data_IF_385095299019
#
_entry.id   IF_385095299019
#
_cell.length_a   1.000
_cell.length_b   1.000
_cell.length_c   1.000
_cell.angle_alpha   90.00
_cell.angle_beta   90.00
_cell.angle_gamma   90.00
#
_symmetry.space_group_name_H-M   'P 1'
#
loop_
_entity.id
_entity.type
_entity.pdbx_description
1 polymer ?
#
# COMPACT_ATOMS: atom_id res chain seq x y z
N UNK A 1 23.72 73.07 -24.10
CA UNK A 1 23.87 71.50 -24.36
C UNK A 1 24.18 71.10 -23.36
N UNK A 2 23.59 70.64 -22.37
CA UNK A 2 24.16 69.18 -21.06
C UNK A 2 23.53 68.46 -22.00
N UNK A 3 24.84 67.24 -22.45
CA UNK A 3 24.03 65.81 -22.19
C UNK A 3 24.97 64.69 -21.77
N UNK A 4 24.83 64.34 -20.74
CA UNK A 4 25.24 63.42 -19.72
C UNK A 4 25.16 61.81 -20.64
N UNK A 5 26.30 61.68 -20.15
CA UNK A 5 26.57 59.99 -21.12
C UNK A 5 27.14 59.19 -19.77
N UNK A 6 27.36 58.90 -18.94
CA UNK A 6 27.90 57.99 -18.59
C UNK A 6 27.54 56.18 -18.28
N UNK A 7 28.07 55.70 -19.10
CA UNK A 7 27.89 54.64 -19.61
C UNK A 7 28.00 53.69 -18.05
N UNK A 8 27.04 53.43 -17.23
CA UNK A 8 26.97 52.18 -16.24
C UNK A 8 26.32 50.97 -16.87
N UNK A 9 27.37 50.44 -17.39
CA UNK A 9 26.97 48.77 -17.46
C UNK A 9 26.41 48.31 -16.07
N UNK A 10 25.35 48.08 -15.72
CA UNK A 10 24.66 47.20 -14.81
C UNK A 10 24.59 46.08 -15.23
N UNK A 11 25.44 45.24 -15.12
CA UNK A 11 25.90 43.42 -15.18
C UNK A 11 24.37 42.83 -14.32
N UNK A 12 23.05 43.04 -15.11
CA UNK A 12 22.14 42.55 -14.54
C UNK A 12 22.52 41.01 -14.54
N UNK A 13 23.08 40.52 -13.53
CA UNK A 13 23.33 38.97 -12.96
C UNK A 13 21.94 38.43 -12.66
N UNK A 14 21.08 37.44 -13.84
CA UNK A 14 20.12 37.19 -13.74
C UNK A 14 20.50 35.49 -12.74
N UNK A 15 20.05 35.65 -11.90
CA UNK A 15 20.30 34.44 -10.71
C UNK A 15 19.35 33.77 -11.21
N UNK A 16 19.34 33.47 -12.19
CA UNK A 16 18.30 32.00 -12.24
C UNK A 16 18.96 30.65 -11.31
N UNK A 17 18.76 31.43 -10.32
CA UNK A 17 19.04 29.93 -9.41
C UNK A 17 17.92 28.48 -10.03
N UNK A 18 19.10 27.65 -10.53
CA UNK A 18 18.68 26.24 -11.42
C UNK A 18 19.03 25.68 -10.06
N UNK A 19 17.84 25.76 -9.19
CA UNK A 19 17.83 24.75 -7.82
C UNK A 19 17.66 23.36 -8.39
N UNK A 20 18.86 22.77 -8.22
CA UNK A 20 18.99 21.30 -8.68
C UNK A 20 18.09 20.24 -8.50
N UNK A 21 16.82 20.16 -9.07
CA UNK A 21 15.72 19.67 -8.63
C UNK A 21 16.14 18.39 -7.93
N UNK A 22 15.56 17.52 -6.71
CA UNK A 22 16.31 15.99 -6.43
C UNK A 22 15.77 15.09 -7.01
N UNK A 23 16.47 14.57 -6.97
CA UNK A 23 16.01 12.94 -7.75
C UNK A 23 14.59 12.36 -7.74
N UNK A 24 13.47 12.83 -6.64
CA UNK A 24 12.52 12.61 -6.46
C UNK A 24 11.63 13.53 -7.42
N UNK A 25 12.17 14.52 -7.07
CA UNK A 25 11.31 15.72 -8.12
C UNK A 25 11.28 15.51 -9.49
N UNK A 26 12.56 15.32 -10.08
CA UNK A 26 12.73 15.02 -11.72
C UNK A 26 11.73 13.94 -11.95
N UNK A 27 11.70 12.61 -11.02
CA UNK A 27 10.83 11.26 -11.33
C UNK A 27 9.25 11.80 -11.11
N UNK A 28 8.99 12.60 -10.15
CA UNK A 28 7.76 13.45 -10.66
C UNK A 28 7.35 13.44 -11.32
N UNK A 29 8.24 15.15 -12.02
CA UNK A 29 7.84 15.52 -13.48
C UNK A 29 7.68 14.98 -14.86
N UNK A 30 8.64 13.77 -14.30
CA UNK A 30 8.92 12.66 -15.89
C UNK A 30 7.41 12.24 -15.57
N UNK A 31 7.19 11.66 -14.76
CA UNK A 31 5.72 10.85 -13.92
C UNK A 31 4.89 11.88 -14.73
N UNK A 32 4.94 13.21 -14.36
CA UNK A 32 3.54 13.91 -14.85
C UNK A 32 3.66 13.80 -16.39
N UNK A 33 5.20 14.11 -16.74
CA UNK A 33 4.83 14.79 -18.80
C UNK A 33 4.54 13.06 -19.30
N UNK A 34 4.64 12.15 -18.77
CA UNK A 34 4.20 10.76 -19.27
C UNK A 34 2.85 11.18 -19.62
N UNK A 35 1.89 11.53 -18.75
CA UNK A 35 0.67 11.83 -18.95
C UNK A 35 0.10 12.79 -19.69
N UNK A 36 0.66 13.71 -19.95
CA UNK A 36 1.12 14.87 -20.74
C UNK A 36 -0.47 14.49 -22.05
N UNK A 37 0.01 13.50 -22.89
CA UNK A 37 -0.48 12.82 -23.98
C UNK A 37 -2.01 12.89 -24.22
N UNK A 38 -2.18 12.46 -22.73
CA UNK A 38 -3.57 12.05 -22.48
C UNK A 38 -4.81 13.15 -21.94
N UNK A 39 -4.14 14.20 -21.25
CA UNK A 39 -5.06 15.18 -20.94
C UNK A 39 -6.20 15.50 -22.23
N UNK A 40 -7.01 15.82 -21.76
CA UNK A 40 -8.36 15.87 -22.37
C UNK A 40 -8.70 14.77 -23.49
N UNK A 41 -8.37 13.61 -23.48
CA UNK A 41 -8.23 12.75 -24.26
C UNK A 41 -9.31 11.41 -23.49
N UNK A 42 -8.70 10.97 -22.16
CA UNK A 42 -8.89 9.96 -20.96
C UNK A 42 -9.53 11.03 -20.30
N UNK A 43 -10.36 9.95 -19.34
CA UNK A 43 -10.67 10.39 -17.92
C UNK A 43 -10.33 11.00 -17.40
N UNK A 44 -10.02 12.03 -16.32
CA UNK A 44 -9.09 12.48 -15.43
C UNK A 44 -8.67 11.56 -14.06
N UNK A 45 -10.20 10.92 -13.42
CA UNK A 45 -9.80 10.27 -12.30
C UNK A 45 -8.88 9.06 -12.97
N UNK A 46 -9.04 8.17 -13.62
CA UNK A 46 -8.37 7.00 -14.51
C UNK A 46 -6.82 7.41 -14.70
N UNK A 47 -6.20 8.41 -15.01
CA UNK A 47 -5.43 9.13 -15.11
C UNK A 47 -4.56 9.17 -13.68
N UNK A 48 -5.22 9.31 -12.49
CA UNK A 48 -4.60 9.32 -11.35
C UNK A 48 -4.69 7.75 -10.64
N UNK A 49 -5.20 7.19 -11.27
CA UNK A 49 -4.73 5.40 -10.96
C UNK A 49 -2.85 5.45 -11.59
N UNK A 50 -2.87 5.59 -12.66
CA UNK A 50 -1.61 6.06 -13.64
C UNK A 50 -0.77 6.60 -12.52
N UNK A 51 -0.69 8.10 -12.13
CA UNK A 51 0.13 8.90 -11.61
C UNK A 51 0.55 8.31 -10.91
N UNK A 52 1.87 8.23 -10.07
CA UNK A 52 3.15 7.72 -9.55
C UNK A 52 3.19 9.40 -8.60
N UNK A 53 2.83 9.41 -6.90
CA UNK A 53 3.32 10.38 -6.40
C UNK A 53 4.85 10.03 -5.91
N UNK A 54 5.79 10.89 -6.27
CA UNK A 54 7.31 10.33 -6.04
C UNK A 54 7.49 11.87 -5.22
N UNK A 55 6.85 13.18 -5.37
CA UNK A 55 7.28 14.41 -4.37
C UNK A 55 6.42 15.13 -4.66
N UNK A 56 5.54 15.84 -3.66
CA UNK A 56 6.68 15.62 -2.06
C UNK A 56 5.85 14.23 -1.81
N UNK A 57 7.06 13.68 -0.61
CA UNK A 57 6.63 12.28 -0.14
C UNK A 57 5.64 12.88 0.67
N UNK A 58 4.51 11.65 0.54
CA UNK A 58 3.39 11.43 1.17
C UNK A 58 1.99 12.07 0.46
N UNK A 59 2.58 12.74 -0.35
CA UNK A 59 1.14 13.73 -1.68
C UNK A 59 0.83 11.93 -2.55
N UNK A 60 -0.46 12.83 -2.89
CA UNK A 60 -1.40 11.58 -3.57
C UNK A 60 -2.21 12.39 -4.76
N UNK A 61 -2.44 11.55 -5.56
CA UNK A 61 -3.13 12.37 -6.97
C UNK A 61 -4.54 12.74 -6.89
N UNK A 62 -4.50 14.06 -7.04
CA UNK A 62 -5.99 14.56 -7.43
C UNK A 62 -5.69 15.10 -8.44
N UNK A 63 -7.24 15.15 -9.00
CA UNK A 63 -7.56 15.84 -10.30
C UNK A 63 -7.76 17.07 -9.74
N UNK A 64 -6.71 18.23 -10.74
CA UNK A 64 -7.19 19.57 -10.31
C UNK A 64 -7.15 20.14 -11.92
N UNK A 65 -7.93 21.64 -11.67
CA UNK A 65 -8.43 22.64 -12.75
C UNK A 65 -6.71 23.51 -13.34
N UNK A 66 -6.65 23.42 -14.21
CA UNK A 66 -5.43 24.07 -14.66
C UNK A 66 -5.71 24.43 -15.85
N UNK A 67 -6.19 25.83 -15.96
CA UNK A 67 -7.01 26.71 -17.04
C UNK A 67 -8.25 25.98 -17.36
N UNK A 68 -8.41 25.60 -18.62
CA UNK A 68 -9.74 24.85 -19.27
C UNK A 68 -9.77 23.48 -18.87
N UNK A 69 -8.26 22.64 -18.46
CA UNK A 69 -8.08 21.30 -18.74
C UNK A 69 -8.03 21.24 -17.11
N UNK A 70 -8.50 19.42 -17.00
CA UNK A 70 -8.63 18.55 -15.81
C UNK A 70 -7.54 17.91 -16.21
N UNK A 71 -6.22 18.01 -14.82
CA UNK A 71 -5.16 17.29 -14.66
C UNK A 71 -4.71 16.11 -13.42
N UNK A 72 -4.27 15.44 -13.76
CA UNK A 72 -4.08 14.57 -12.20
C UNK A 72 -2.55 15.36 -11.65
N UNK A 73 -2.86 15.91 -10.71
CA UNK A 73 -1.57 16.32 -9.62
C UNK A 73 -1.23 15.20 -8.42
N UNK A 74 -0.17 15.30 -8.01
CA UNK A 74 0.36 14.98 -6.91
C UNK A 74 0.49 16.20 -5.98
N UNK A 75 -0.55 15.83 -5.09
CA UNK A 75 -1.21 17.24 -3.96
C UNK A 75 -0.67 16.97 -2.73
N UNK A 76 -0.02 17.77 -2.21
CA UNK A 76 -0.06 17.69 -0.75
C UNK A 76 -1.65 18.71 0.02
N UNK A 77 -2.49 17.88 0.83
CA UNK A 77 -3.81 18.70 1.18
C UNK A 77 -3.70 19.29 2.46
N UNK A 78 -3.25 20.92 2.19
CA UNK A 78 -3.87 21.44 3.65
C UNK A 78 -4.92 21.81 4.33
N UNK A 79 -5.84 21.95 3.40
CA UNK A 79 -7.64 21.69 3.54
C UNK A 79 -8.16 20.49 3.41
N UNK A 80 -8.88 20.02 4.63
CA UNK A 80 -9.32 18.98 3.89
C UNK A 80 -11.56 19.32 3.94
N UNK A 81 -12.41 18.74 3.04
CA UNK A 81 -13.42 18.63 3.45
C UNK A 81 -14.11 18.13 4.85
N UNK A 82 -15.43 18.79 5.47
CA UNK A 82 -15.73 18.22 6.56
C UNK A 82 -16.38 17.12 6.31
N UNK A 83 -16.54 16.61 5.05
CA UNK A 83 -17.57 15.05 4.92
C UNK A 83 -17.09 13.92 6.17
N UNK A 84 -18.12 13.38 6.17
CA UNK A 84 -17.70 12.13 7.00
C UNK A 84 -18.05 10.75 6.17
N UNK A 85 -16.51 10.32 6.05
CA UNK A 85 -16.77 9.30 4.69
C UNK A 85 -15.65 8.57 5.10
N UNK A 86 -15.36 7.46 6.23
CA UNK A 86 -14.30 7.17 6.69
C UNK A 86 -13.86 6.09 6.14
N UNK A 87 -12.29 6.58 6.50
CA UNK A 87 -11.45 5.13 5.31
C UNK A 87 -10.74 4.86 6.97
N UNK A 88 -10.25 3.43 6.78
CA UNK A 88 -9.07 2.41 7.38
C UNK A 88 -7.94 2.49 6.63
N UNK A 89 -6.70 3.35 7.17
CA UNK A 89 -5.29 3.43 6.55
C UNK A 89 -4.67 2.35 6.76
N UNK A 90 -3.88 1.21 5.37
CA UNK A 90 -3.24 0.14 5.89
C UNK A 90 -2.64 0.22 7.16
N UNK A 91 -2.35 1.26 7.65
CA UNK A 91 -1.59 1.54 8.99
C UNK A 91 -2.60 1.25 10.31
N UNK A 92 -3.63 0.59 9.86
CA UNK A 92 -5.13 0.28 10.90
C UNK A 92 -5.33 1.55 11.71
N UNK A 93 -5.51 2.89 11.14
CA UNK A 93 -5.96 4.01 11.95
C UNK A 93 -6.96 4.15 10.83
N UNK A 94 -8.17 4.46 11.52
CA UNK A 94 -9.21 5.14 10.91
C UNK A 94 -8.81 7.05 10.79
N UNK A 95 -9.52 7.11 9.38
CA UNK A 95 -9.38 8.49 9.22
C UNK A 95 -10.88 9.24 9.39
N UNK A 96 -10.95 9.92 9.29
CA UNK A 96 -12.77 10.42 9.10
C UNK A 96 -13.06 10.98 7.39
N UNK A 97 -12.19 10.62 7.06
CA UNK A 97 -12.20 11.12 5.38
C UNK A 97 -10.47 10.49 4.72
N UNK A 98 -10.46 10.23 3.14
CA UNK A 98 -9.34 9.96 2.52
C UNK A 98 -8.39 11.23 2.47
N UNK A 99 -8.87 12.40 2.69
CA UNK A 99 -8.49 14.10 2.46
C UNK A 99 -7.24 13.65 3.59
N UNK A 100 -7.89 13.36 4.84
CA UNK A 100 -7.53 13.69 6.06
C UNK A 100 -6.12 12.80 6.67
N UNK A 101 -6.52 11.16 5.69
CA UNK A 101 -5.48 10.56 5.52
C UNK A 101 -4.13 10.66 5.22
N UNK A 102 -4.48 11.47 3.84
CA UNK A 102 -3.50 12.08 2.91
C UNK A 102 -2.69 13.04 2.97
N UNK A 103 -3.25 14.20 4.01
CA UNK A 103 -2.33 15.19 4.53
C UNK A 103 -2.01 14.78 6.31
N UNK A 104 -2.04 13.82 6.57
CA UNK A 104 -1.30 13.22 7.73
C UNK A 104 -0.36 12.66 7.20
N UNK A 105 -0.57 11.90 5.88
CA UNK A 105 0.65 10.98 4.98
C UNK A 105 1.66 12.12 4.45
N UNK A 106 1.24 13.36 4.18
CA UNK A 106 2.21 14.72 3.50
C UNK A 106 2.98 15.12 5.06
N UNK A 107 2.30 15.48 5.63
CA UNK A 107 2.68 16.28 6.76
C UNK A 107 3.67 15.27 7.80
N UNK A 108 3.77 14.21 7.77
CA UNK A 108 5.02 13.50 8.11
C UNK A 108 5.74 13.02 7.73
N UNK A 109 5.54 13.21 5.69
CA UNK A 109 6.71 12.62 5.12
C UNK A 109 6.53 11.43 4.56
N UNK A 110 5.54 10.72 4.86
CA UNK A 110 5.64 9.30 4.89
C UNK A 110 4.18 8.31 4.08
N UNK A 111 4.91 7.66 3.55
CA UNK A 111 3.85 7.13 2.57
C UNK A 111 2.69 6.27 3.25
N UNK A 112 1.18 6.79 2.97
CA UNK A 112 -0.02 5.91 4.15
C UNK A 112 -0.70 5.97 2.62
N UNK A 113 -0.98 4.22 3.09
CA UNK A 113 -2.37 4.01 1.97
C UNK A 113 -3.50 3.75 2.32
N UNK A 114 -4.72 3.89 1.78
CA UNK A 114 -5.94 3.50 2.18
C UNK A 114 -6.09 2.07 2.12
N UNK A 115 -5.88 1.17 3.11
CA UNK A 115 -6.24 -0.39 3.11
C UNK A 115 -8.01 -0.50 2.69
N UNK A 116 -9.22 0.07 2.83
CA UNK A 116 -10.44 -0.31 3.11
C UNK A 116 -11.71 1.67 3.10
N UNK A 117 -12.39 1.75 2.34
CA UNK A 117 -13.24 2.39 2.61
C UNK A 117 -14.06 1.79 4.36
N UNK A 118 -14.06 2.99 4.87
CA UNK A 118 -15.35 2.92 6.15
C UNK A 118 -14.19 2.80 7.46
N UNK A 119 -14.29 2.79 8.61
CA UNK A 119 -13.55 2.67 9.68
C UNK A 119 -13.01 1.18 9.57
N UNK A 120 -11.78 1.46 10.39
CA UNK A 120 -11.10 0.06 10.42
C UNK A 120 -11.56 -1.05 11.62
N UNK A 121 -12.06 -2.20 11.43
CA UNK A 121 -12.54 -3.11 12.45
C UNK A 121 -11.83 -2.82 13.31
N UNK A 122 -12.41 -2.86 14.65
CA UNK A 122 -11.80 -2.76 15.64
C UNK A 122 -12.36 -4.07 16.51
N UNK A 123 -12.28 -5.36 16.08
CA UNK A 123 -12.78 -6.53 17.06
C UNK A 123 -12.38 -6.36 18.19
N UNK A 124 -13.49 -6.25 18.94
CA UNK A 124 -13.61 -6.81 20.67
C UNK A 124 -14.00 -7.91 21.03
N UNK A 125 -14.73 -8.78 19.55
CA UNK A 125 -15.41 -9.76 19.46
C UNK A 125 -14.56 -10.90 19.44
N UNK A 126 -14.84 -11.71 19.97
CA UNK A 126 -13.76 -13.79 20.09
C UNK A 126 -13.95 -14.01 18.86
N UNK A 127 -12.79 -14.35 18.08
CA UNK A 127 -12.40 -14.69 16.80
C UNK A 127 -13.35 -15.97 16.46
N UNK A 128 -14.20 -15.95 15.54
CA UNK A 128 -14.90 -17.17 15.20
C UNK A 128 -14.74 -18.14 14.39
N UNK A 129 -15.04 -19.50 14.72
CA UNK A 129 -14.24 -20.02 13.90
C UNK A 129 -14.09 -20.02 12.00
N UNK A 130 -14.95 -19.50 11.88
CA UNK A 130 -14.67 -18.86 10.12
C UNK A 130 -14.27 -17.99 10.25
N UNK A 131 -14.55 -17.03 10.92
CA UNK A 131 -12.89 -16.14 11.01
C UNK A 131 -11.55 -16.63 10.99
N UNK A 132 -11.37 -17.67 11.62
CA UNK A 132 -10.16 -18.13 12.43
C UNK A 132 -9.53 -18.77 10.83
N UNK A 133 -10.47 -19.87 10.30
CA UNK A 133 -10.11 -20.33 9.06
C UNK A 133 -9.93 -19.80 8.27
N UNK A 134 -10.48 -18.10 7.90
CA UNK A 134 -9.97 -17.02 6.81
C UNK A 134 -8.51 -16.68 7.15
N UNK A 135 -8.30 -16.45 8.34
CA UNK A 135 -7.28 -15.47 8.71
C UNK A 135 -6.01 -15.97 8.01
N UNK A 136 -5.70 -17.02 7.85
CA UNK A 136 -3.84 -17.41 7.35
C UNK A 136 -4.16 -16.56 6.13
N UNK A 137 -5.20 -17.14 5.37
CA UNK A 137 -5.38 -16.81 3.56
C UNK A 137 -5.50 -15.39 3.40
N UNK A 138 -6.02 -14.47 4.60
CA UNK A 138 -5.98 -13.06 4.43
C UNK A 138 -4.61 -12.26 4.90
N UNK A 139 -4.43 -13.01 5.67
CA UNK A 139 -3.12 -12.53 6.28
C UNK A 139 -1.64 -12.57 5.12
N UNK A 140 -1.62 -13.77 4.33
CA UNK A 140 -0.94 -14.09 3.14
C UNK A 140 -1.34 -12.75 1.87
N UNK A 141 -2.47 -11.98 2.10
CA UNK A 141 -2.84 -11.93 0.74
C UNK A 141 -2.84 -10.30 1.20
N UNK A 142 -2.58 -10.27 2.46
CA UNK A 142 -1.95 -8.63 3.43
C UNK A 142 -0.53 -8.59 2.90
N UNK A 143 0.07 -9.61 3.13
CA UNK A 143 1.80 -9.58 3.10
C UNK A 143 2.05 -9.69 1.73
N UNK A 144 1.29 -10.25 0.64
CA UNK A 144 1.28 -10.09 -1.33
C UNK A 144 1.30 -8.44 -1.35
N UNK A 145 -0.01 -7.75 -0.86
CA UNK A 145 -0.42 -6.57 -0.90
C UNK A 145 1.10 -5.63 -0.01
N UNK A 146 1.57 -5.95 0.87
CA UNK A 146 2.52 -5.01 1.95
C UNK A 146 4.15 -5.18 0.58
N UNK A 147 4.20 -6.39 -0.06
CA UNK A 147 5.39 -6.63 -0.73
C UNK A 147 5.64 -5.54 -1.90
N UNK A 148 4.06 -5.40 -2.27
CA UNK A 148 4.00 -4.36 -3.33
C UNK A 148 3.61 -2.52 -2.82
N UNK A 149 4.05 -2.90 -1.83
CA UNK A 149 3.89 -1.42 -1.13
C UNK A 149 5.25 -0.55 -1.35
N UNK A 150 5.11 -0.21 -2.31
CA UNK A 150 6.73 0.41 -2.78
C UNK A 150 7.46 0.06 -4.06
N UNK A 151 6.61 -1.19 -4.81
CA UNK A 151 6.69 -1.04 -5.96
C UNK A 151 5.28 -1.48 -6.87
N UNK A 152 4.97 -0.31 -7.69
CA UNK A 152 3.71 -0.53 -8.35
C UNK A 152 2.34 -1.35 -7.85
N UNK A 153 1.64 -1.03 -7.63
CA UNK A 153 0.04 -2.06 -7.47
C UNK A 153 -0.14 -1.44 -9.14
N UNK A 154 -0.03 -3.03 -9.80
CA UNK A 154 -0.07 -3.40 -11.15
C UNK A 154 -1.22 -4.23 -11.21
N UNK A 155 -2.22 -3.80 -11.76
CA UNK A 155 -3.47 -4.26 -12.07
C UNK A 155 -3.88 -5.68 -12.63
N UNK A 156 -2.46 -6.40 -12.96
CA UNK A 156 -1.84 -7.48 -13.74
C UNK A 156 -1.21 -8.40 -12.92
N UNK A 157 -0.81 -8.29 -11.38
CA UNK A 157 -0.30 -8.80 -10.34
C UNK A 157 -0.99 -9.76 -9.55
N UNK A 158 -0.77 -11.33 -9.76
CA UNK A 158 -1.54 -11.99 -9.67
C UNK A 158 -1.95 -11.96 -8.42
N UNK A 159 -3.04 -12.52 -7.87
CA UNK A 159 -4.69 -12.51 -6.82
C UNK A 159 -3.52 -13.62 -6.01
N UNK A 160 -3.37 -13.74 -4.24
CA UNK A 160 -3.28 -14.84 -3.91
C UNK A 160 -3.49 -15.93 -4.31
N UNK A 161 -4.28 -16.15 -4.55
CA UNK A 161 -5.36 -17.19 -5.40
C UNK A 161 -4.22 -17.84 -6.32
N UNK A 162 -3.48 -16.99 -7.02
CA UNK A 162 -2.80 -17.35 -8.54
C UNK A 162 -1.48 -17.83 -7.94
N UNK A 163 -1.29 -17.44 -6.83
CA UNK A 163 0.44 -18.06 -6.29
C UNK A 163 0.45 -19.59 -6.28
N UNK A 164 1.57 -20.05 -6.54
CA UNK A 164 2.19 -21.38 -6.19
C UNK A 164 2.27 -21.57 -5.01
N UNK A 165 2.68 -22.66 -4.09
CA UNK A 165 2.83 -23.08 -2.68
C UNK A 165 4.23 -22.07 -2.43
N UNK A 166 5.43 -22.51 -3.94
CA UNK A 166 6.99 -22.22 -3.67
C UNK A 166 6.42 -20.40 -3.30
N UNK A 167 5.56 -19.92 -4.08
CA UNK A 167 5.86 -18.50 -4.15
C UNK A 167 5.62 -17.89 -2.68
N UNK A 168 3.96 -19.05 -2.00
CA UNK A 168 3.27 -18.55 -0.90
C UNK A 168 4.48 -18.33 0.03
N UNK A 169 5.21 -19.68 0.07
CA UNK A 169 6.28 -19.95 1.29
C UNK A 169 7.34 -19.00 0.96
N UNK A 170 8.12 -18.42 -0.05
CA UNK A 170 8.83 -17.18 0.20
C UNK A 170 8.18 -16.17 0.29
N UNK A 171 7.18 -15.43 0.39
CA UNK A 171 6.61 -14.11 0.76
C UNK A 171 5.92 -14.43 2.31
N UNK A 172 6.04 -15.66 2.84
CA UNK A 172 5.79 -15.96 4.41
C UNK A 172 7.46 -15.87 4.52
N UNK A 173 8.57 -16.76 4.25
CA UNK A 173 10.04 -16.65 5.04
C UNK A 173 10.28 -15.02 4.48
N UNK A 174 10.31 -14.23 3.52
CA UNK A 174 10.54 -12.90 3.53
C UNK A 174 9.87 -12.39 4.95
N UNK A 175 8.85 -12.26 4.97
CA UNK A 175 7.92 -11.39 6.09
C UNK A 175 8.59 -12.06 7.49
N UNK A 176 8.84 -13.03 7.80
CA UNK A 176 9.84 -13.95 8.77
C UNK A 176 11.05 -13.04 9.25
N UNK A 177 11.85 -13.00 7.97
CA UNK A 177 13.20 -12.60 8.32
C UNK A 177 12.89 -11.12 8.72
N UNK A 178 12.09 -10.11 7.83
CA UNK A 178 12.15 -8.70 8.62
C UNK A 178 11.40 -8.41 10.02
N UNK A 179 10.59 -9.68 10.16
CA UNK A 179 9.89 -9.25 11.67
C UNK A 179 11.39 -9.99 12.97
N UNK A 180 11.87 -11.14 12.40
CA UNK A 180 13.19 -11.10 13.30
C UNK A 180 14.41 -10.84 13.60
N UNK A 181 13.99 -10.08 14.38
CA UNK A 181 15.04 -8.67 14.55
C UNK A 181 16.51 -9.21 15.51
N UNK A 182 16.08 -10.10 16.42
CA UNK A 182 16.90 -11.21 16.66
C UNK A 182 18.05 -11.89 15.76
N UNK A 183 17.39 -12.26 14.68
CA UNK A 183 17.95 -13.32 14.04
C UNK A 183 18.22 -14.50 14.55
N UNK A 184 17.60 -14.72 15.83
CA UNK A 184 17.06 -15.89 16.50
C UNK A 184 16.81 -17.30 15.79
N UNK A 185 16.29 -17.23 14.30
CA UNK A 185 15.43 -18.15 14.30
C UNK A 185 13.93 -18.23 14.29
N UNK A 186 13.44 -17.77 15.13
CA UNK A 186 11.92 -17.50 16.16
C UNK A 186 11.65 -15.87 16.32
N UNK A 187 10.41 -16.16 15.91
CA UNK A 187 8.85 -14.92 16.34
C UNK A 187 8.60 -15.12 17.51
N UNK A 188 9.04 -14.19 18.82
CA UNK A 188 7.95 -13.72 19.91
C UNK A 188 7.66 -13.20 19.97
N UNK A 189 6.33 -12.85 20.72
CA UNK A 189 5.52 -12.12 20.58
C UNK A 189 6.24 -10.54 20.50
N UNK A 190 7.10 -9.93 21.12
CA UNK A 190 7.56 -8.41 20.42
C UNK A 190 8.16 -8.54 19.02
N UNK A 191 8.34 -9.52 18.64
CA UNK A 191 8.79 -9.60 16.80
C UNK A 191 7.02 -9.74 15.91
N UNK A 192 5.74 -10.18 17.01
CA UNK A 192 4.75 -10.32 16.19
C UNK A 192 4.08 -9.05 16.54
N UNK A 193 4.36 -8.47 17.39
CA UNK A 193 4.03 -7.03 17.85
C UNK A 193 4.25 -5.79 16.57
N UNK A 194 5.18 -6.15 15.86
CA UNK A 194 5.60 -5.38 14.80
C UNK A 194 5.24 -6.05 13.45
N UNK A 195 4.51 -6.76 12.96
CA UNK A 195 3.52 -6.84 12.47
C UNK A 195 2.36 -5.85 12.13
N UNK A 196 2.01 -5.15 13.72
CA UNK A 196 1.16 -4.38 13.53
C UNK A 196 -0.31 -4.74 13.37
N UNK A 197 -0.60 -6.34 13.80
CA UNK A 197 -1.85 -7.03 12.96
C UNK A 197 -3.02 -6.45 13.42
N UNK A 198 -3.14 -5.21 14.61
CA UNK A 198 -4.04 -4.26 14.69
C UNK A 198 -4.78 -3.59 13.90
N UNK A 199 -3.96 -3.72 12.40
CA UNK A 199 -4.20 -2.59 11.42
C UNK A 199 -4.45 -3.47 10.46
N UNK A 200 -4.88 -4.80 10.66
CA UNK A 200 -5.02 -5.81 9.37
C UNK A 200 -6.29 -6.39 9.87
N UNK A 201 -6.80 -7.47 8.72
CA UNK A 201 -8.22 -7.95 8.49
C UNK A 201 -8.21 -9.02 9.53
N UNK A 202 -10.00 -8.78 10.56
CA UNK A 202 -9.57 -10.11 11.22
C UNK A 202 -8.01 -9.89 12.32
N UNK A 203 -7.61 -8.88 12.84
CA UNK A 203 -7.11 -8.29 13.91
C UNK A 203 -7.29 -9.26 15.49
N UNK A 204 -8.47 -9.29 15.73
CA UNK A 204 -8.61 -9.97 16.87
C UNK A 204 -8.81 -11.57 16.96
N UNK A 205 -8.31 -12.27 15.55
CA UNK A 205 -7.43 -13.62 15.40
C UNK A 205 -6.27 -13.98 15.18
N UNK A 206 -5.88 -12.63 15.28
CA UNK A 206 -4.38 -12.88 15.34
C UNK A 206 -3.60 -13.59 16.41
N UNK A 207 -3.81 -13.14 17.68
CA UNK A 207 -3.03 -13.71 18.73
C UNK A 207 -3.73 -15.27 19.01
N UNK A 208 -4.62 -15.59 18.38
CA UNK A 208 -5.36 -17.17 18.51
C UNK A 208 -4.59 -17.82 17.55
N UNK A 209 -4.51 -17.55 16.81
CA UNK A 209 -3.64 -17.90 14.86
C UNK A 209 -2.34 -18.25 15.38
N UNK A 210 -1.43 -17.04 16.26
CA UNK A 210 -0.19 -17.35 16.31
C UNK A 210 0.14 -17.88 17.78
N UNK A 211 -0.73 -18.13 18.62
CA UNK A 211 -0.88 -19.08 19.81
C UNK A 211 -1.18 -20.69 19.10
N UNK A 212 -2.19 -20.94 18.37
CA UNK A 212 -1.72 -22.44 17.49
C UNK A 212 -0.76 -22.88 16.53
N UNK A 213 -0.06 -21.40 16.34
CA UNK A 213 1.22 -22.12 15.68
C UNK A 213 2.46 -22.54 16.20
N UNK A 214 2.55 -22.36 17.69
CA UNK A 214 3.47 -22.35 18.40
C UNK A 214 2.79 -23.87 18.93
N UNK A 215 3.82 -25.02 18.03
CA UNK A 215 2.82 -26.59 18.57
C UNK A 215 4.14 -26.73 19.99
N UNK A 216 5.24 -26.58 20.43
CA UNK A 216 5.80 -27.10 21.35
C UNK A 216 5.20 -25.97 22.46
N UNK A 217 4.39 -24.93 22.32
CA UNK A 217 4.08 -24.20 23.49
C UNK A 217 5.47 -23.65 24.65
N UNK A 218 6.09 -23.22 23.74
CA UNK A 218 7.36 -22.19 24.08
C UNK A 218 7.22 -20.49 23.87
N UNK A 219 6.07 -20.53 23.41
CA UNK A 219 5.87 -18.96 22.96
C UNK A 219 6.59 -18.16 21.86
N UNK A 220 7.33 -19.15 21.10
CA UNK A 220 7.81 -18.69 19.92
C UNK A 220 7.49 -19.39 18.73
N UNK A 221 7.50 -18.43 17.55
CA UNK A 221 7.30 -19.52 16.57
C UNK A 221 8.14 -19.76 15.58
N UNK A 222 8.78 -20.90 15.49
CA UNK A 222 10.18 -21.07 13.97
C UNK A 222 9.67 -20.72 13.01
N UNK A 223 10.65 -20.54 12.06
CA UNK A 223 9.98 -20.50 10.16
C UNK A 223 9.40 -21.61 10.12
N UNK A 224 9.86 -22.73 10.32
CA UNK A 224 9.03 -24.19 9.78
C UNK A 224 6.85 -23.79 10.71
N UNK A 225 7.09 -24.11 11.81
CA UNK A 225 5.85 -23.43 12.41
C UNK A 225 4.79 -22.46 11.40
N UNK A 226 5.68 -21.10 11.53
CA UNK A 226 5.34 -20.25 10.67
C UNK A 226 4.59 -20.26 9.06
N UNK A 227 5.79 -21.22 8.06
CA UNK A 227 5.28 -21.70 7.07
C UNK A 227 4.04 -22.72 7.06
N UNK A 228 4.07 -23.47 7.51
CA UNK A 228 3.13 -24.64 7.86
C UNK A 228 1.59 -24.07 8.43
N UNK A 229 1.97 -23.05 9.15
CA UNK A 229 0.44 -22.42 10.50
C UNK A 229 0.13 -21.27 9.17
N UNK A 230 1.22 -21.20 8.35
CA UNK A 230 0.77 -19.69 7.19
C UNK A 230 -0.10 -20.19 5.69
N UNK A 231 0.43 -20.73 5.10
CA UNK A 231 0.84 -21.49 3.91
C UNK A 231 -0.19 -22.50 3.81
N UNK A 232 0.21 -23.62 4.48
CA UNK A 232 -0.59 -25.14 4.72
C UNK A 232 -2.03 -24.88 4.93
N UNK A 233 -2.08 -23.83 6.13
CA UNK A 233 -3.62 -23.76 6.36
C UNK A 233 -4.34 -22.84 5.10
N UNK A 234 -3.90 -21.69 5.15
CA UNK A 234 -4.09 -21.02 3.81
C UNK A 234 -4.57 -22.05 2.82
N UNK A 235 -3.83 -22.51 2.32
CA UNK A 235 -4.13 -23.64 0.99
C UNK A 235 -5.21 -24.75 1.35
N UNK A 236 -5.10 -25.37 2.64
CA UNK A 236 -6.54 -26.13 3.59
C UNK A 236 -7.70 -25.72 3.24
N UNK A 237 -7.86 -23.92 3.72
CA UNK A 237 -9.00 -23.48 3.99
C UNK A 237 -9.61 -23.07 2.67
N UNK A 238 -8.33 -22.78 1.77
CA UNK A 238 -9.51 -22.40 0.32
C UNK A 238 -9.41 -23.40 -0.46
N UNK A 239 -8.83 -24.80 -0.42
CA UNK A 239 -9.67 -25.52 -1.35
C UNK A 239 -10.65 -26.21 -0.83
N UNK A 240 -10.95 -26.33 1.10
CA UNK A 240 -12.00 -26.46 1.62
C UNK A 240 -13.23 -25.35 1.38
N UNK A 241 -13.36 -23.59 1.09
CA UNK A 241 -14.04 -23.24 0.77
C UNK A 241 -14.43 -23.34 -0.54
N UNK A 242 -13.55 -23.67 -1.53
CA UNK A 242 -13.65 -23.48 -3.04
C UNK A 242 -14.75 -24.97 -3.78
N UNK A 243 -13.95 -26.31 -2.73
CA UNK A 243 -14.90 -27.10 -2.89
C UNK A 243 -16.32 -27.13 -2.04
N UNK A 244 -16.34 -26.60 -1.37
CA UNK A 244 -18.02 -26.05 -0.92
C UNK A 244 -19.06 -25.16 -0.96
N UNK A 245 -18.64 -24.13 -2.11
CA UNK A 245 -19.04 -22.97 -2.04
C UNK A 245 -19.19 -22.71 -3.52
N UNK A 246 -18.07 -23.11 -4.50
CA UNK A 246 -17.99 -22.68 -5.97
C UNK A 246 -17.81 -23.66 -6.79
N UNK A 247 -18.08 -25.11 -6.29
CA UNK A 247 -18.08 -25.89 -7.36
C UNK A 247 -16.78 -26.35 -8.86
N UNK A 248 -15.81 -25.22 -8.61
CA UNK A 248 -14.89 -25.56 -9.58
C UNK A 248 -13.30 -25.15 -8.77
N UNK A 249 -12.30 -25.72 -8.55
CA UNK A 249 -10.97 -25.77 -8.05
C UNK A 249 -10.02 -24.87 -8.90
N UNK A 250 -10.44 -23.69 -10.19
CA UNK A 250 -10.00 -23.51 -11.11
C UNK A 250 -9.43 -21.66 -10.33
N UNK A 251 -8.47 -21.19 -10.60
CA UNK A 251 -8.18 -20.13 -9.89
C UNK A 251 -7.28 -18.80 -10.03
N UNK A 252 -7.53 -19.10 -11.88
CA UNK A 252 -7.22 -17.59 -12.07
C UNK A 252 -7.63 -17.21 -13.79
N UNK A 253 -8.30 -15.75 -13.43
CA UNK A 253 -8.60 -15.96 -14.96
C UNK A 253 -7.38 -15.76 -15.82
N UNK A 254 -7.86 -17.00 -16.70
CA UNK A 254 -6.77 -16.62 -18.05
C UNK A 254 -7.23 -15.85 -18.69
N UNK A 255 -6.64 -14.58 -19.12
CA UNK A 255 -7.12 -13.61 -19.56
C UNK A 255 -7.73 -14.31 -20.66
N UNK A 256 -8.86 -13.86 -21.59
CA UNK A 256 -8.85 -14.53 -22.77
C UNK A 256 -8.63 -13.86 -23.98
N UNK A 257 -7.88 -14.16 -24.54
CA UNK A 257 -6.93 -13.82 -25.78
C UNK A 257 -8.08 -14.16 -26.93
N UNK A 258 -9.02 -13.39 -27.18
CA UNK A 258 -10.01 -12.81 -27.99
C UNK A 258 -10.08 -11.91 -28.05
N UNK A 259 -9.65 -10.58 -28.33
CA UNK A 259 -9.88 -9.74 -29.33
C UNK A 259 -8.15 -8.77 -29.73
#
# INVERSE_FOLDING_TARGET
MHLLCHLLFFTVTLHLGVVKAGRAERKQRQAEEKLRPYLGRVDPESLCQLLKCHSPIGSWCQVVKEGAILAPKCVCPKTCPRQVAPVCSVLGKTYSNECLLHKEACRKKRRIGKAHSGACIVSKAECSEEEFGQFPYRLLDWFLLLSRMGERYTPAAPSQSCLTHTQRTQLAERRFVLLDRKRDGKLNRRDLRKLHYKRMPLEHCAQRFFQSCDKNKNKKVTLREWTSCLVDRSERWFQDFMSVKMGSPKLCPVPDNNL
#
